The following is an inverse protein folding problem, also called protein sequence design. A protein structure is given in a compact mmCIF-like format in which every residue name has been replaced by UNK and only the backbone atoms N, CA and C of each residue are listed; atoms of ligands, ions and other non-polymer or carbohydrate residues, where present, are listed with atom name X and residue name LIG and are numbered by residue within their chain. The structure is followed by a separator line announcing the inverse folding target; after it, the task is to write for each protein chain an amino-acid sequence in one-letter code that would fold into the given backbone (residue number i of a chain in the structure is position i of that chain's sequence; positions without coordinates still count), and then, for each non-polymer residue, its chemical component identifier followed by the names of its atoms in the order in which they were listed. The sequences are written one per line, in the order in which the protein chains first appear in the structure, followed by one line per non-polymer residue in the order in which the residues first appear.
data_IF_115183515324
#
_entry.id   IF_115183515324
#
_cell.length_a   1.000
_cell.length_b   1.000
_cell.length_c   1.000
_cell.angle_alpha   90.00
_cell.angle_beta   90.00
_cell.angle_gamma   90.00
#
_symmetry.space_group_name_H-M   'P 1'
#
loop_
_entity.id
_entity.type
_entity.pdbx_description
1 polymer ?
#
# COMPACT_ATOMS: atom_id res chain seq x y z
N UNK A 1 -6.76 5.85 6.41
CA UNK A 1 -5.68 5.32 6.00
C UNK A 1 -6.09 3.60 7.01
N UNK A 2 -6.06 2.60 6.60
CA UNK A 2 -6.75 1.37 7.05
C UNK A 2 -5.48 0.51 7.66
N UNK A 3 -3.67 1.30 7.25
CA UNK A 3 -2.81 0.30 7.86
C UNK A 3 -2.31 0.89 9.41
N UNK A 4 -3.08 2.35 9.45
CA UNK A 4 -2.36 3.14 10.91
C UNK A 4 -3.82 2.98 11.83
N UNK A 5 -4.72 2.48 11.73
CA UNK A 5 -5.80 2.23 12.76
C UNK A 5 -5.76 1.37 13.51
N UNK A 6 -5.32 0.43 13.26
CA UNK A 6 -4.70 -0.97 14.05
C UNK A 6 -6.12 -2.32 13.52
N UNK A 7 -7.22 -1.83 12.44
CA UNK A 7 -8.21 -2.34 11.63
C UNK A 7 -7.45 -3.74 11.07
N UNK A 8 -6.20 -3.79 10.67
CA UNK A 8 -5.63 -5.36 9.85
C UNK A 8 -4.92 -6.19 11.12
N UNK A 9 -4.88 -5.93 11.83
CA UNK A 9 -4.31 -6.63 13.30
C UNK A 9 -5.53 -6.73 14.57
N UNK A 10 -6.67 -7.14 14.19
CA UNK A 10 -7.19 -6.72 15.88
C UNK A 10 -7.18 -8.23 16.68
N UNK A 11 -6.15 -9.30 16.16
CA UNK A 11 -5.90 -10.06 17.24
C UNK A 11 -5.07 -9.36 18.04
N UNK A 12 -4.33 -8.36 17.69
CA UNK A 12 -3.18 -7.39 18.72
C UNK A 12 -3.76 -5.95 19.52
N UNK A 13 -5.39 -6.71 19.28
CA UNK A 13 -6.01 -5.27 20.54
C UNK A 13 -5.27 -5.46 21.71
N UNK A 14 -4.70 -4.74 22.39
CA UNK A 14 -4.01 -4.88 23.81
C UNK A 14 -4.24 -3.55 24.22
N UNK A 15 -4.93 -3.10 25.68
CA UNK A 15 -4.80 -1.99 25.85
C UNK A 15 -3.74 -1.77 26.42
N UNK A 16 -3.04 -2.46 26.79
CA UNK A 16 -1.49 -2.33 27.42
C UNK A 16 -0.80 -1.43 26.79
N UNK A 17 -0.30 -2.31 25.20
CA UNK A 17 0.03 -1.96 24.23
C UNK A 17 -0.08 -1.80 22.59
N UNK A 18 -1.13 -0.51 22.80
CA UNK A 18 -1.85 -0.15 21.56
C UNK A 18 -1.13 -0.07 20.06
N UNK A 19 0.51 0.37 20.62
CA UNK A 19 1.55 0.41 19.65
C UNK A 19 1.46 -0.69 18.91
N UNK A 20 1.39 -1.68 19.73
CA UNK A 20 1.63 -3.36 18.75
C UNK A 20 0.92 -3.71 17.55
N UNK A 21 -0.19 -3.03 17.73
CA UNK A 21 -1.71 -3.75 17.18
C UNK A 21 -1.44 -2.56 15.87
N UNK A 22 -1.30 -1.23 15.64
CA UNK A 22 -0.57 -0.33 14.78
C UNK A 22 0.66 -0.71 13.85
N UNK A 23 1.45 -1.12 14.60
CA UNK A 23 2.57 -1.62 14.12
C UNK A 23 2.40 -2.91 13.08
N UNK A 24 1.93 -3.75 13.44
CA UNK A 24 0.99 -5.25 12.86
C UNK A 24 1.28 -4.83 11.83
N UNK A 25 -0.44 -4.35 12.26
CA UNK A 25 -1.77 -3.75 10.62
C UNK A 25 -0.63 -3.17 10.07
N UNK A 26 0.28 -2.14 10.10
CA UNK A 26 1.23 -1.43 9.05
C UNK A 26 2.12 -2.23 8.63
N UNK A 27 2.91 -2.99 8.70
CA UNK A 27 3.71 -4.51 8.61
C UNK A 27 2.71 -5.21 7.37
N UNK A 28 1.38 -5.48 7.63
CA UNK A 28 0.40 -5.93 6.97
C UNK A 28 0.00 -5.02 5.59
N UNK A 29 -0.47 -3.84 6.06
CA UNK A 29 -0.57 -3.33 4.73
C UNK A 29 0.57 -2.65 4.08
N UNK A 30 1.94 -3.02 4.44
CA UNK A 30 3.21 -2.60 3.50
C UNK A 30 3.60 -4.34 2.85
N UNK A 31 3.51 -5.51 3.48
CA UNK A 31 3.38 -6.44 2.76
C UNK A 31 2.39 -6.60 1.81
N UNK A 32 1.36 -6.40 1.85
CA UNK A 32 0.22 -6.45 0.91
C UNK A 32 0.74 -5.38 -0.44
N UNK A 33 1.42 -4.41 -0.21
CA UNK A 33 1.45 -3.58 -1.47
C UNK A 33 2.97 -3.98 -1.84
N UNK A 34 3.89 -4.83 -1.34
CA UNK A 34 5.02 -5.18 -1.82
C UNK A 34 4.39 -5.85 -2.90
N UNK A 35 3.33 -6.94 -1.90
CA UNK A 35 3.29 -8.18 -2.90
C UNK A 35 2.28 -8.14 -4.31
N UNK A 36 1.77 -6.55 -4.55
CA UNK A 36 1.03 -6.15 -5.53
C UNK A 36 2.22 -5.36 -6.64
N UNK A 37 2.97 -4.79 -5.87
CA UNK A 37 4.16 -4.23 -6.39
C UNK A 37 4.84 -5.56 -6.89
N UNK A 38 5.37 -6.39 -6.99
CA UNK A 38 6.02 -7.52 -7.54
C UNK A 38 5.52 -8.38 -8.28
N UNK A 39 3.93 -8.25 -8.03
CA UNK A 39 3.10 -9.21 -9.14
C UNK A 39 3.11 -8.47 -10.62
N UNK A 40 3.03 -7.19 -9.85
CA UNK A 40 2.82 -6.63 -11.37
C UNK A 40 3.56 -4.96 -11.92
N UNK A 41 4.72 -5.76 -11.73
CA UNK A 41 6.29 -5.40 -12.00
C UNK A 41 6.49 -5.51 -13.96
N UNK A 42 6.87 -4.88 -14.25
CA UNK A 42 6.99 -5.51 -16.18
C UNK A 42 5.77 -5.41 -16.60
N UNK A 43 4.85 -5.31 -16.17
CA UNK A 43 3.48 -5.43 -16.95
C UNK A 43 2.69 -4.62 -16.75
N UNK A 44 2.81 -3.81 -15.63
CA UNK A 44 1.60 -2.51 -15.23
C UNK A 44 2.37 -1.08 -14.58
N UNK A 45 3.64 -1.28 -14.33
CA UNK A 45 4.64 -0.12 -13.54
C UNK A 45 6.22 -0.50 -13.73
N UNK A 46 6.89 0.49 -14.34
CA UNK A 46 8.41 -0.49 -14.21
C UNK A 46 9.06 0.72 -13.86
N UNK A 47 10.77 0.41 -13.48
CA UNK A 47 11.44 1.72 -12.49
C UNK A 47 12.47 0.92 -12.79
N UNK A 48 13.30 0.82 -13.90
CA UNK A 48 15.27 0.13 -13.51
C UNK A 48 15.38 -0.37 -12.10
N UNK A 49 15.58 1.00 -11.60
CA UNK A 49 16.20 0.41 -9.96
C UNK A 49 15.18 0.17 -8.88
N UNK A 50 13.99 -0.73 -9.24
CA UNK A 50 12.97 -1.07 -8.06
C UNK A 50 12.32 0.08 -7.64
N UNK A 51 11.55 0.01 -6.71
CA UNK A 51 11.38 1.00 -5.73
C UNK A 51 11.82 1.05 -4.67
N UNK A 52 12.04 3.08 -4.12
CA UNK A 52 12.78 3.28 -2.80
C UNK A 52 11.54 3.83 -1.54
N UNK A 53 11.84 3.82 -0.60
CA UNK A 53 11.11 4.19 0.35
C UNK A 53 10.34 6.20 -0.32
N UNK A 54 11.20 6.65 -0.70
CA UNK A 54 10.58 7.42 -1.29
C UNK A 54 9.47 7.22 -2.11
N UNK A 55 9.81 6.18 -3.43
CA UNK A 55 8.28 5.83 -4.22
C UNK A 55 7.38 5.24 -3.45
N UNK A 56 7.59 4.87 -2.41
CA UNK A 56 6.39 3.58 -1.60
C UNK A 56 5.55 5.39 -1.17
N UNK A 57 6.73 6.04 -0.27
CA UNK A 57 5.57 7.51 -0.28
C UNK A 57 4.53 7.76 -1.11
N UNK A 58 4.99 8.28 -2.31
CA UNK A 58 4.12 8.76 -3.52
C UNK A 58 2.74 8.01 -4.07
N UNK A 59 3.24 6.35 -3.81
CA UNK A 59 2.31 5.44 -4.18
C UNK A 59 0.95 5.69 -2.56
N UNK A 60 1.19 5.52 -1.40
CA UNK A 60 0.44 5.92 0.12
C UNK A 60 -0.22 7.43 -0.22
N UNK A 61 0.60 7.96 -0.46
CA UNK A 61 -0.07 9.54 -0.62
C UNK A 61 -1.40 9.69 -1.47
N UNK A 62 -0.89 8.76 -3.25
CA UNK A 62 -1.69 8.88 -3.97
C UNK A 62 -3.31 7.80 -3.74
N UNK A 63 -3.28 6.49 -2.85
CA UNK A 63 -4.26 5.79 -2.36
C UNK A 63 -4.55 6.78 -1.12
N UNK A 64 -4.35 7.82 -0.11
CA UNK A 64 -4.63 8.55 0.38
C UNK A 64 -5.72 9.43 -0.08
N UNK A 65 -5.32 10.04 -0.97
CA UNK A 65 -5.92 10.69 -1.93
C UNK A 65 -7.12 10.51 -2.53
N UNK A 66 -7.25 9.19 -2.60
CA UNK A 66 -8.80 8.68 -3.48
C UNK A 66 -9.55 9.25 -2.54
N UNK A 67 -10.87 9.57 -3.18
CA UNK A 67 -12.22 9.69 -2.88
C UNK A 67 -13.13 8.61 -2.31
N UNK A 68 -13.72 8.55 -1.58
CA UNK A 68 -14.31 7.28 -0.62
C UNK A 68 -15.27 6.31 -1.47
N UNK A 69 -15.55 6.63 -2.22
CA UNK A 69 -16.17 5.01 -3.26
C UNK A 69 -15.31 4.88 -3.66
N UNK A 70 -13.92 5.50 -4.04
CA UNK A 70 -12.78 4.25 -4.59
C UNK A 70 -12.36 3.48 -3.92
N UNK A 71 -12.28 4.10 -2.70
CA UNK A 71 -12.04 3.42 -1.08
C UNK A 71 -12.70 2.08 -1.18
N UNK A 72 -14.02 1.65 -1.63
CA UNK A 72 -14.60 0.04 -1.66
C UNK A 72 -14.23 -0.48 -2.63
N UNK A 73 -13.57 -0.08 -3.72
CA UNK A 73 -12.70 -1.21 -4.65
C UNK A 73 -11.79 -1.68 -4.20
N UNK A 74 -11.27 -2.92 -4.58
CA UNK A 74 -10.45 -3.77 -4.28
C UNK A 74 -8.89 -3.17 -4.04
N UNK A 75 -8.03 -3.13 -3.26
CA UNK A 75 -7.23 -2.52 -3.00
C UNK A 75 -5.93 -2.68 -3.90
N UNK A 76 -6.04 -4.16 -4.56
CA UNK A 76 -4.64 -4.52 -5.02
C UNK A 76 -4.97 -4.10 -6.59
N UNK A 77 -5.52 -3.68 -7.71
CA UNK A 77 -6.58 -2.53 -8.64
C UNK A 77 -5.53 -1.42 -8.12
N UNK A 78 -5.78 -1.01 -7.13
CA UNK A 78 -5.94 0.62 -6.82
C UNK A 78 -4.28 0.82 -6.44
N UNK A 79 -3.36 -0.35 -5.66
CA UNK A 79 -2.08 -0.31 -5.91
C UNK A 79 -1.59 0.06 -6.77
N UNK A 80 -1.81 -1.21 -8.27
CA UNK A 80 -1.41 -1.13 -9.42
C UNK A 80 -1.59 -0.17 -10.23
N UNK A 81 -2.99 0.88 -10.13
CA UNK A 81 -3.06 2.41 -10.96
C UNK A 81 -1.91 2.93 -9.92
N UNK A 82 -1.94 3.23 -9.21
CA UNK A 82 -1.34 3.92 -8.25
C UNK A 82 0.83 3.87 -8.69
N UNK A 83 0.85 2.83 -8.60
CA UNK A 83 2.08 2.19 -9.31
C UNK A 83 2.17 2.71 -10.74
N UNK A 84 1.48 2.42 -11.53
CA UNK A 84 1.43 2.80 -12.95
C UNK A 84 1.33 4.54 -13.02
N UNK A 85 0.59 5.16 -12.34
CA UNK A 85 0.91 6.71 -12.56
C UNK A 85 2.13 7.43 -12.26
N UNK A 86 2.90 6.28 -11.34
CA UNK A 86 4.19 7.25 -11.33
C UNK A 86 5.33 6.51 -11.98
N UNK A 87 5.42 5.42 -12.16
CA UNK A 87 6.01 4.70 -12.76
C UNK A 87 5.71 3.96 -14.08
N UNK A 88 5.13 4.48 -14.78
CA UNK A 88 4.53 4.04 -16.55
C UNK A 88 5.90 3.28 -17.04
N UNK A 89 5.29 1.73 -17.75
CA UNK A 89 6.45 1.75 -18.57
C UNK A 89 6.78 2.40 -19.97
N UNK A 90 7.69 2.41 -20.18
CA UNK A 90 7.94 2.55 -21.20
C UNK A 90 7.55 1.77 -22.47
N UNK A 91 7.03 2.48 -23.64
CA UNK A 91 6.54 1.06 -24.64
C UNK A 91 7.82 1.15 -25.73
#
# INVERSE_FOLDING_TARGET
MAGIDGSLAPEFHDEKRPELQVMVSSSRAAAFMLGVASYTYGTRWCKADGLGQEDFAKVVETLGSLPDDRLKMPAAPLVAQALARHFPCKR
#
